data_IF_865939539826
#
_entry.id   IF_865939539826
#
_cell.length_a   1.000
_cell.length_b   1.000
_cell.length_c   1.000
_cell.angle_alpha   90.00
_cell.angle_beta   90.00
_cell.angle_gamma   90.00
#
_symmetry.space_group_name_H-M   'P 1'
#
loop_
_entity.id
_entity.type
_entity.pdbx_description
1 polymer ?
#
# COMPACT_ATOMS: atom_id res chain seq x y z
N UNK A 1 -23.34 18.84 -18.98
CA UNK A 1 -22.34 19.50 -19.52
C UNK A 1 -21.92 20.33 -18.54
N UNK A 2 -22.78 21.69 -18.69
CA UNK A 2 -22.11 23.54 -18.47
C UNK A 2 -22.06 23.48 -16.57
N UNK A 3 -22.50 22.93 -16.23
CA UNK A 3 -22.43 22.68 -14.44
C UNK A 3 -21.11 21.74 -14.20
N UNK A 4 -20.69 20.89 -14.92
CA UNK A 4 -19.99 19.77 -14.64
C UNK A 4 -18.28 20.25 -15.66
N UNK A 5 -18.18 21.55 -16.46
CA UNK A 5 -17.32 22.47 -16.21
C UNK A 5 -17.12 23.60 -15.69
N UNK A 6 -18.50 24.19 -15.71
CA UNK A 6 -17.63 25.29 -13.94
C UNK A 6 -17.32 24.42 -13.13
N UNK A 7 -17.51 23.16 -12.82
CA UNK A 7 -17.49 22.71 -11.66
C UNK A 7 -15.76 22.57 -11.48
N UNK A 8 -15.57 21.95 -12.79
CA UNK A 8 -13.83 21.62 -13.31
C UNK A 8 -13.20 22.54 -13.26
N UNK A 9 -13.60 23.78 -14.02
CA UNK A 9 -12.82 25.19 -14.19
C UNK A 9 -12.66 26.18 -12.56
N UNK A 10 -13.44 25.42 -11.54
CA UNK A 10 -13.49 26.08 -10.87
C UNK A 10 -12.72 25.12 -9.47
N UNK A 11 -12.35 23.96 -9.78
CA UNK A 11 -11.05 23.21 -9.49
C UNK A 11 -9.90 23.13 -9.94
N UNK A 12 -9.66 23.64 -10.96
CA UNK A 12 -8.35 24.04 -11.54
C UNK A 12 -7.97 25.56 -11.08
N UNK A 13 -8.57 26.73 -10.88
CA UNK A 13 -8.75 27.50 -10.03
C UNK A 13 -8.51 27.34 -8.96
N UNK A 14 -9.73 26.57 -8.18
CA UNK A 14 -8.98 26.28 -6.73
C UNK A 14 -7.48 25.47 -6.77
N UNK A 15 -7.10 24.61 -7.24
CA UNK A 15 -5.60 24.10 -6.95
C UNK A 15 -4.84 25.49 -7.18
N UNK A 16 -5.15 26.27 -8.18
CA UNK A 16 -3.64 27.00 -8.13
C UNK A 16 -3.79 28.33 -7.26
N UNK A 17 -4.78 28.48 -6.96
CA UNK A 17 -5.28 29.09 -5.34
C UNK A 17 -4.37 28.99 -3.95
N UNK A 18 -4.51 27.36 -4.57
CA UNK A 18 -4.43 26.80 -2.90
C UNK A 18 -2.49 26.56 -3.24
N UNK A 19 -2.12 26.43 -4.06
CA UNK A 19 -0.70 26.96 -4.40
C UNK A 19 -0.06 27.78 -4.08
N UNK A 20 -0.67 28.78 -4.70
CA UNK A 20 -0.22 30.71 -4.25
C UNK A 20 -0.23 30.67 -2.95
N UNK A 21 -1.33 30.45 -2.36
CA UNK A 21 -1.58 30.17 -0.89
C UNK A 21 -0.64 29.94 -0.21
N UNK A 22 -0.37 28.81 -0.97
CA UNK A 22 1.04 27.90 -0.32
C UNK A 22 2.16 28.63 0.13
N UNK A 23 2.34 29.30 -0.69
CA UNK A 23 3.77 30.24 -1.53
C UNK A 23 3.38 31.42 -0.50
N UNK A 24 2.58 31.74 -0.52
CA UNK A 24 1.79 33.45 0.12
C UNK A 24 1.89 32.95 1.71
N UNK A 25 1.69 32.09 2.02
CA UNK A 25 2.01 31.31 3.72
C UNK A 25 3.33 31.60 4.28
N UNK A 26 4.46 31.28 3.41
CA UNK A 26 6.14 32.04 3.66
C UNK A 26 6.28 33.07 3.36
N UNK A 27 5.38 33.71 3.39
CA UNK A 27 6.01 35.33 3.86
C UNK A 27 4.63 35.96 4.61
N UNK A 28 3.95 35.43 4.28
CA UNK A 28 2.47 36.48 5.38
C UNK A 28 2.63 35.56 7.20
N UNK A 29 2.47 36.62 7.57
CA UNK A 29 2.30 36.08 8.71
C UNK A 29 0.94 35.32 9.72
N UNK A 30 0.80 33.95 10.16
CA UNK A 30 -0.65 33.62 9.62
C UNK A 30 -0.70 33.45 11.36
N UNK A 31 -2.00 33.77 11.54
CA UNK A 31 -3.25 33.36 12.85
C UNK A 31 -3.02 31.73 13.30
N UNK A 32 -2.58 31.53 14.70
CA UNK A 32 -2.57 30.04 15.50
C UNK A 32 -3.31 29.60 14.95
N UNK A 33 -4.65 29.54 14.85
CA UNK A 33 -5.90 28.88 14.41
C UNK A 33 -6.27 28.39 13.32
N UNK A 34 -5.45 29.52 12.16
CA UNK A 34 -5.70 29.51 11.18
C UNK A 34 -4.20 28.29 11.01
N UNK A 35 -3.11 28.00 11.70
CA UNK A 35 -2.14 27.01 11.40
C UNK A 35 -3.30 25.66 11.91
N UNK A 36 -3.65 26.01 13.10
CA UNK A 36 -4.07 24.81 13.10
C UNK A 36 -4.50 23.95 12.27
N UNK A 37 -5.89 24.71 11.99
CA UNK A 37 -7.25 24.18 11.13
C UNK A 37 -6.09 23.53 9.61
N UNK A 38 -5.04 24.03 8.93
CA UNK A 38 -4.41 24.06 8.09
C UNK A 38 -3.34 22.30 8.49
N UNK A 39 -2.94 22.67 9.49
CA UNK A 39 -2.43 21.38 9.92
C UNK A 39 -3.69 20.29 10.21
N UNK A 40 -4.47 20.38 10.49
CA UNK A 40 -5.28 19.15 10.33
C UNK A 40 -6.31 18.46 8.94
N UNK A 41 -6.49 20.13 8.57
CA UNK A 41 -6.02 19.46 6.73
C UNK A 41 -5.14 18.78 6.50
N UNK A 42 -3.39 19.53 6.41
CA UNK A 42 -2.89 18.42 6.00
C UNK A 42 -2.87 16.57 6.84
N UNK A 43 -3.64 16.68 7.83
CA UNK A 43 -3.87 15.25 8.33
C UNK A 43 -4.93 14.54 7.80
N UNK A 44 -5.91 15.39 7.28
CA UNK A 44 -6.94 14.51 6.86
C UNK A 44 -6.75 13.94 5.23
N UNK A 45 -5.44 15.21 4.47
CA UNK A 45 -5.53 15.03 2.94
C UNK A 45 -4.89 13.38 2.80
N UNK A 46 -3.60 13.28 4.15
CA UNK A 46 -2.54 11.88 4.57
C UNK A 46 -3.96 10.88 4.52
N UNK A 47 -4.90 11.17 5.51
CA UNK A 47 -5.65 10.07 5.99
C UNK A 47 -6.72 9.18 4.19
N UNK A 48 -7.18 10.60 3.73
CA UNK A 48 -7.47 10.36 2.77
C UNK A 48 -6.79 9.92 1.74
N UNK A 49 -5.83 10.12 1.62
CA UNK A 49 -4.99 9.81 0.36
C UNK A 49 -4.79 8.10 1.02
N UNK A 50 -4.26 7.81 2.25
CA UNK A 50 -3.65 6.28 2.41
C UNK A 50 -5.03 5.25 2.56
N UNK A 51 -6.41 5.73 2.89
CA UNK A 51 -7.91 5.11 2.08
C UNK A 51 -7.70 4.90 0.53
N UNK A 52 -7.35 5.56 0.16
CA UNK A 52 -7.73 6.08 -1.26
C UNK A 52 -6.62 4.95 -2.02
N UNK A 53 -5.31 4.64 -1.33
CA UNK A 53 -4.48 3.97 -1.76
C UNK A 53 -4.75 2.29 -1.55
N UNK A 54 -5.44 1.85 -0.51
CA UNK A 54 -5.59 0.98 -0.57
C UNK A 54 -6.70 0.49 -0.91
N UNK A 55 -7.91 1.32 -1.12
CA UNK A 55 -9.17 0.43 -1.96
C UNK A 55 -8.89 0.79 -3.49
N UNK A 56 -7.79 1.25 -4.36
CA UNK A 56 -7.46 1.30 -5.37
C UNK A 56 -7.67 -0.62 -6.06
N UNK A 57 -8.15 -0.73 -6.95
CA UNK A 57 -7.71 -2.19 -7.91
C UNK A 57 -6.56 -1.95 -9.42
N UNK A 58 -6.78 -0.50 -9.58
CA UNK A 58 -5.57 -0.77 -10.59
C UNK A 58 -5.00 0.35 -10.39
N UNK A 59 -3.90 0.61 -10.84
CA UNK A 59 -3.00 1.70 -10.82
C UNK A 59 -3.77 2.48 -11.27
N UNK A 60 -4.08 2.64 -12.35
CA UNK A 60 -4.66 3.83 -13.42
C UNK A 60 -6.04 4.59 -12.34
N UNK A 61 -6.40 3.84 -11.61
CA UNK A 61 -7.49 4.59 -11.02
C UNK A 61 -6.63 6.11 -10.45
N UNK A 62 -5.57 5.67 -9.55
CA UNK A 62 -5.13 6.90 -9.28
C UNK A 62 -3.92 7.69 -9.72
N UNK A 63 -3.98 8.08 -11.19
CA UNK A 63 -3.16 8.78 -11.84
C UNK A 63 -2.46 9.87 -11.48
N UNK A 64 -3.82 10.83 -10.35
CA UNK A 64 -3.39 12.11 -9.67
C UNK A 64 -2.38 12.11 -8.75
N UNK A 65 -2.35 10.55 -8.41
CA UNK A 65 -0.99 10.53 -7.09
C UNK A 65 0.43 11.26 -7.26
N UNK A 66 0.96 11.17 -8.38
CA UNK A 66 2.46 11.52 -7.94
C UNK A 66 2.23 13.46 -8.17
N UNK A 67 1.28 13.90 -8.64
CA UNK A 67 0.81 15.71 -8.60
C UNK A 67 0.15 16.06 -6.79
N UNK A 68 -0.53 15.23 -6.38
CA UNK A 68 -1.07 15.46 -5.29
C UNK A 68 0.20 15.19 -4.25
N UNK A 69 1.13 14.05 -4.47
CA UNK A 69 2.51 14.15 -3.67
C UNK A 69 2.95 15.27 -4.03
N UNK A 70 3.51 15.93 -4.78
CA UNK A 70 4.17 17.76 -5.10
C UNK A 70 3.52 18.42 -4.45
N UNK A 71 2.33 18.66 -4.30
CA UNK A 71 1.31 19.83 -4.21
C UNK A 71 0.90 19.68 -2.83
N UNK A 72 0.95 18.74 -2.14
CA UNK A 72 0.74 18.35 -0.53
C UNK A 72 2.22 18.34 0.55
N UNK A 73 3.36 18.13 -0.57
CA UNK A 73 4.68 18.27 0.08
C UNK A 73 4.83 19.37 0.07
N UNK A 74 5.02 20.60 -0.46
CA UNK A 74 5.11 21.63 -0.95
C UNK A 74 4.09 22.57 0.19
N UNK A 75 2.69 21.86 0.35
CA UNK A 75 1.89 22.45 1.41
C UNK A 75 2.23 22.35 2.90
N UNK A 76 2.89 21.02 2.77
CA UNK A 76 2.89 20.26 4.32
C UNK A 76 4.53 21.54 4.72
N UNK A 77 5.68 21.48 3.88
CA UNK A 77 6.54 22.64 4.20
C UNK A 77 6.62 24.27 4.35
N UNK A 78 5.89 24.60 3.86
CA UNK A 78 4.98 25.74 3.54
C UNK A 78 4.29 26.10 5.59
N UNK A 79 3.32 25.30 5.78
CA UNK A 79 2.84 24.47 7.32
C UNK A 79 3.70 24.42 8.18
N UNK A 80 5.20 24.11 8.16
CA UNK A 80 6.35 23.74 8.84
C UNK A 80 7.14 25.04 9.22
N UNK A 81 7.35 25.84 8.17
CA UNK A 81 7.86 27.13 7.79
C UNK A 81 7.12 28.35 8.75
N UNK A 82 5.64 27.83 8.76
CA UNK A 82 4.98 29.27 9.23
C UNK A 82 4.81 28.65 11.10
N UNK A 83 4.91 27.16 11.29
CA UNK A 83 4.77 26.75 12.48
C UNK A 83 6.01 27.03 13.58
N UNK A 84 7.27 26.88 12.32
CA UNK A 84 8.27 27.04 12.91
C UNK A 84 8.22 29.24 13.45
N UNK A 85 7.77 29.72 12.48
CA UNK A 85 8.21 31.68 13.18
C UNK A 85 7.50 31.52 13.95
N UNK A 86 6.40 31.21 14.13
CA UNK A 86 4.66 31.51 15.11
C UNK A 86 5.42 30.97 16.68
N UNK A 87 6.52 29.57 16.55
CA UNK A 87 6.59 29.20 17.96
C UNK A 87 8.13 30.00 18.16
N UNK A 88 9.00 30.36 16.93
CA UNK A 88 10.10 31.27 17.27
C UNK A 88 9.62 32.99 17.50
N UNK A 89 8.42 33.57 17.43
CA UNK A 89 8.13 34.88 17.67
C UNK A 89 6.85 34.84 18.95
N UNK A 90 6.15 33.78 19.33
CA UNK A 90 5.89 34.12 20.36
C UNK A 90 5.95 32.85 21.65
N UNK A 91 6.89 31.68 21.58
CA UNK A 91 7.10 31.01 22.25
C UNK A 91 6.31 30.97 23.31
N UNK A 92 6.23 31.18 24.95
CA UNK A 92 5.24 30.82 26.29
C UNK A 92 3.75 31.20 25.55
N UNK A 93 3.61 32.12 24.77
CA UNK A 93 2.37 32.44 24.44
C UNK A 93 2.00 32.00 22.86
N UNK A 94 2.36 30.66 22.25
CA UNK A 94 2.21 30.76 21.42
C UNK A 94 0.65 29.78 21.42
N UNK A 95 -0.45 29.39 20.61
CA UNK A 95 -1.86 29.44 20.92
C UNK A 95 -2.17 28.39 19.79
N UNK A 96 -1.37 27.70 19.33
CA UNK A 96 -1.74 26.90 18.56
C UNK A 96 -1.97 25.05 19.64
N UNK A 97 -3.00 25.34 19.80
CA UNK A 97 -4.06 23.88 20.15
C UNK A 97 -3.39 22.84 20.28
N UNK A 98 -3.35 22.74 18.53
CA UNK A 98 -2.82 21.05 17.88
C UNK A 98 -1.37 20.67 18.29
N UNK A 99 -0.83 21.71 18.30
CA UNK A 99 1.18 21.62 18.54
C UNK A 99 1.34 21.33 19.52
N UNK A 100 0.53 21.90 20.89
CA UNK A 100 0.42 22.25 22.18
C UNK A 100 0.36 20.23 22.85
N UNK A 101 -1.03 20.12 22.47
CA UNK A 101 -1.50 18.81 22.92
C UNK A 101 -0.61 17.73 22.29
N UNK A 102 -0.52 17.54 21.29
CA UNK A 102 0.51 16.88 20.92
C UNK A 102 2.13 16.91 21.20
N UNK A 103 2.61 18.24 22.02
CA UNK A 103 3.86 17.94 22.28
C UNK A 103 3.73 16.93 24.11
N UNK A 104 2.35 17.89 24.81
CA UNK A 104 2.15 17.56 26.01
C UNK A 104 1.87 15.93 25.84
N UNK A 105 1.59 15.43 24.87
CA UNK A 105 0.83 13.77 24.95
C UNK A 105 2.21 13.02 25.10
N UNK A 106 3.42 13.30 24.11
CA UNK A 106 4.59 13.02 23.97
C UNK A 106 5.49 12.99 25.36
N UNK A 107 5.32 14.03 25.59
CA UNK A 107 6.43 14.61 26.58
C UNK A 107 6.16 13.72 28.32
N UNK A 108 4.70 14.07 28.48
CA UNK A 108 3.85 13.09 29.71
C UNK A 108 5.00 13.43 30.75
N UNK A 109 5.01 14.72 31.20
CA UNK A 109 5.59 15.30 32.50
C UNK A 109 6.76 15.38 32.41
N UNK A 110 7.48 14.58 31.19
CA UNK A 110 9.05 14.62 31.49
C UNK A 110 9.72 14.99 29.80
N UNK A 111 9.87 16.38 29.92
CA UNK A 111 10.69 16.62 28.52
C UNK A 111 11.96 16.14 27.72
N UNK A 112 12.48 15.26 28.82
CA UNK A 112 13.89 14.56 28.11
C UNK A 112 13.38 13.26 27.66
N UNK A 113 12.43 12.31 28.18
CA UNK A 113 12.08 11.27 27.95
C UNK A 113 11.05 11.57 26.53
N UNK A 114 10.20 12.69 26.24
CA UNK A 114 9.36 13.27 25.15
C UNK A 114 10.34 13.55 24.07
N UNK A 115 11.53 14.26 24.69
CA UNK A 115 12.47 14.42 23.42
C UNK A 115 13.29 12.90 22.70
N UNK A 116 13.58 12.51 23.48
CA UNK A 116 14.29 10.81 23.26
C UNK A 116 13.31 10.20 22.42
N UNK A 117 11.57 10.13 22.62
CA UNK A 117 10.78 9.70 21.81
C UNK A 117 10.61 9.83 20.69
N UNK A 118 10.31 11.52 20.40
CA UNK A 118 10.45 12.09 19.79
C UNK A 118 11.60 11.80 18.51
N UNK A 119 13.06 12.08 19.00
CA UNK A 119 14.27 11.18 18.10
C UNK A 119 13.90 10.10 17.60
N UNK A 120 13.59 9.12 18.32
CA UNK A 120 13.37 7.90 18.06
C UNK A 120 12.08 8.11 16.84
N UNK A 121 11.10 8.06 16.98
CA UNK A 121 9.94 8.21 16.00
C UNK A 121 10.45 9.04 14.58
N UNK A 122 11.21 10.27 14.37
CA UNK A 122 11.39 11.02 13.26
C UNK A 122 12.52 10.71 12.88
N UNK A 123 13.79 9.49 13.59
CA UNK A 123 14.47 8.53 12.77
C UNK A 123 13.96 7.50 12.15
N UNK A 124 12.85 6.87 12.69
CA UNK A 124 12.28 5.52 12.30
C UNK A 124 11.88 5.75 11.15
N UNK A 125 11.08 6.95 10.89
CA UNK A 125 9.87 7.98 10.00
C UNK A 125 11.45 8.01 8.68
N UNK A 126 12.01 8.87 9.15
CA UNK A 126 13.49 9.00 7.81
C UNK A 126 14.14 7.80 7.31
N UNK A 127 14.68 6.76 8.27
CA UNK A 127 15.86 5.92 8.19
C UNK A 127 14.81 4.76 7.20
N UNK A 128 13.92 4.27 8.04
CA UNK A 128 12.80 2.96 7.71
C UNK A 128 11.88 2.79 6.43
N UNK A 129 11.09 4.11 6.97
CA UNK A 129 9.88 4.08 5.75
C UNK A 129 9.94 5.28 5.07
N UNK A 130 10.51 6.52 4.77
CA UNK A 130 10.46 7.08 3.96
C UNK A 130 11.98 6.54 2.98
N UNK A 131 12.96 5.84 3.48
CA UNK A 131 13.78 5.34 2.47
C UNK A 131 13.55 3.85 1.76
N UNK A 132 12.62 3.42 2.46
CA UNK A 132 12.36 2.06 2.12
C UNK A 132 11.06 2.25 1.10
N UNK A 133 10.35 3.29 1.42
CA UNK A 133 9.17 3.82 0.25
C UNK A 133 9.61 4.01 -1.10
N UNK A 134 10.92 5.40 -0.94
CA UNK A 134 11.66 5.75 -2.24
C UNK A 134 12.62 4.39 -2.86
N UNK A 135 13.21 3.41 -2.29
CA UNK A 135 13.85 2.31 -2.95
C UNK A 135 12.43 1.80 -3.33
N UNK A 136 11.56 1.20 -2.72
CA UNK A 136 10.48 0.61 -3.52
C UNK A 136 9.74 0.91 -4.62
N UNK A 137 10.18 2.70 -4.94
CA UNK A 137 9.22 3.08 -5.67
C UNK A 137 9.95 3.37 -7.10
N UNK A 138 11.61 3.46 -6.53
CA UNK A 138 12.56 3.63 -7.74
C UNK A 138 12.90 2.05 -8.67
N UNK A 139 12.95 1.31 -7.68
CA UNK A 139 13.20 -0.28 -8.31
C UNK A 139 11.22 -0.44 -8.96
N UNK A 140 10.41 -0.34 -8.66
CA UNK A 140 9.18 -0.62 -9.16
C UNK A 140 8.90 -0.24 -10.44
N UNK A 141 9.40 1.41 -10.47
CA UNK A 141 9.27 1.94 -11.50
C UNK A 141 10.61 1.66 -12.40
N UNK A 142 11.43 1.23 -12.47
CA UNK A 142 12.36 0.86 -13.08
C UNK A 142 12.17 -1.02 -13.97
N UNK A 143 11.91 -1.76 -12.84
CA UNK A 143 10.90 -2.89 -13.89
C UNK A 143 9.75 -2.73 -14.15
N UNK A 144 8.92 -1.75 -13.98
CA UNK A 144 7.84 -1.45 -14.98
C UNK A 144 8.20 -1.40 -16.21
N UNK A 145 9.18 -0.29 -16.31
CA UNK A 145 9.26 0.40 -17.39
C UNK A 145 10.88 -0.29 -18.10
N UNK A 146 11.26 -1.26 -17.82
CA UNK A 146 12.22 -2.42 -18.13
C UNK A 146 11.26 -3.52 -18.58
N UNK A 147 10.14 -3.70 -17.84
CA UNK A 147 9.04 -4.44 -18.77
C UNK A 147 7.84 -4.21 -20.05
N UNK A 148 8.67 -2.25 -20.37
CA UNK A 148 7.16 -1.97 -21.00
C UNK A 148 7.93 -2.49 -22.66
N UNK A 149 8.39 -2.60 -22.98
CA UNK A 149 8.65 -3.57 -24.60
C UNK A 149 8.14 -4.75 -25.14
N UNK A 150 8.25 -6.09 -23.60
CA UNK A 150 7.54 -6.78 -23.31
C UNK A 150 6.30 -6.74 -23.71
N UNK A 151 5.34 -5.60 -22.93
CA UNK A 151 4.02 -5.75 -22.35
C UNK A 151 3.82 -5.27 -24.55
N UNK A 152 4.14 -4.16 -24.56
CA UNK A 152 3.81 -3.89 -26.06
C UNK A 152 4.24 -4.90 -27.29
N UNK A 153 4.96 -5.49 -27.29
CA UNK A 153 5.20 -6.56 -28.10
C UNK A 153 3.79 -7.69 -27.93
N UNK A 154 3.70 -7.89 -26.70
CA UNK A 154 2.38 -9.13 -26.32
C UNK A 154 0.98 -8.40 -26.74
N UNK A 155 0.45 -6.91 -26.64
CA UNK A 155 0.09 -6.36 -27.57
C UNK A 155 -0.21 -6.65 -29.17
N UNK A 156 1.22 -6.62 -29.28
CA UNK A 156 1.13 -6.64 -30.85
C UNK A 156 0.45 -8.10 -31.54
N UNK A 157 1.29 -8.66 -30.93
CA UNK A 157 1.03 -10.67 -31.02
C UNK A 157 -0.30 -10.69 -30.60
N UNK A 158 -1.09 -10.53 -29.38
CA UNK A 158 -3.11 -10.70 -29.25
C UNK A 158 -3.47 -9.92 -30.65
N UNK A 159 -3.19 -8.68 -31.34
CA UNK A 159 -3.99 -7.91 -32.32
C UNK A 159 -3.26 -8.77 -33.92
N UNK A 160 -2.39 -9.13 -34.15
CA UNK A 160 -1.56 -10.28 -35.08
C UNK A 160 -2.29 -11.78 -35.03
N UNK A 161 -2.83 -12.30 -33.84
CA UNK A 161 -3.70 -13.50 -33.87
C UNK A 161 -5.05 -13.45 -33.65
N UNK A 162 -5.36 -12.11 -33.69
CA UNK A 162 -7.14 -12.35 -33.67
C UNK A 162 -7.08 -12.28 -32.53
N UNK A 163 -6.85 -12.25 -31.26
CA UNK A 163 -7.45 -12.34 -29.86
C UNK A 163 -7.94 -11.16 -29.46
N UNK A 164 -7.54 -9.50 -30.31
CA UNK A 164 -7.85 -8.31 -29.69
C UNK A 164 -7.96 -7.42 -30.73
N UNK A 165 -8.77 -6.35 -30.71
CA UNK A 165 -9.36 -5.60 -31.89
C UNK A 165 -8.17 -4.58 -31.86
N UNK A 166 -8.04 -4.07 -33.38
CA UNK A 166 -7.32 -2.84 -33.54
C UNK A 166 -7.93 -1.32 -32.44
N UNK A 167 -9.17 -1.98 -31.91
CA UNK A 167 -9.77 -0.45 -31.12
C UNK A 167 -9.82 -1.15 -29.60
N UNK A 168 -9.48 -2.34 -29.11
CA UNK A 168 -8.75 -2.68 -28.00
C UNK A 168 -7.39 -2.51 -28.03
N UNK A 169 -6.95 -2.51 -29.20
CA UNK A 169 -4.87 -2.17 -29.07
C UNK A 169 -4.57 -0.92 -28.72
N UNK A 170 -5.86 -0.16 -29.25
CA UNK A 170 -5.41 1.35 -28.30
C UNK A 170 -5.65 1.35 -27.56
N UNK A 171 -6.70 1.33 -26.75
CA UNK A 171 -7.33 1.03 -25.45
C UNK A 171 -5.70 0.63 -24.54
N UNK A 172 -5.77 -0.55 -24.87
CA UNK A 172 -4.50 -1.21 -24.00
C UNK A 172 -2.92 -0.10 -24.07
N UNK A 173 -3.10 0.24 -25.42
CA UNK A 173 -1.72 0.69 -25.21
C UNK A 173 -2.01 2.23 -24.73
N UNK A 174 -2.86 3.08 -24.78
CA UNK A 174 -3.31 4.30 -24.21
C UNK A 174 -3.06 3.80 -22.31
N UNK A 175 -3.54 2.61 -22.18
CA UNK A 175 -3.26 2.23 -20.70
C UNK A 175 -2.15 1.86 -20.11
N UNK A 176 -1.35 1.62 -20.99
CA UNK A 176 0.36 1.37 -20.83
C UNK A 176 1.00 2.44 -20.86
N UNK A 177 0.87 3.54 -21.50
CA UNK A 177 0.97 4.88 -21.54
C UNK A 177 0.90 5.61 -20.18
N UNK A 178 -0.21 5.23 -19.79
CA UNK A 178 -0.69 6.23 -18.75
C UNK A 178 0.32 5.64 -17.65
N UNK A 179 0.41 3.59 -17.40
CA UNK A 179 1.19 3.23 -16.29
C UNK A 179 2.50 3.33 -16.33
N UNK A 180 2.69 3.36 -17.57
CA UNK A 180 4.38 4.33 -17.79
C UNK A 180 4.79 5.51 -17.33
N UNK A 181 3.74 6.32 -18.08
CA UNK A 181 3.75 7.92 -17.19
C UNK A 181 3.80 7.99 -15.92
N UNK A 182 3.01 7.45 -15.19
CA UNK A 182 2.32 7.09 -13.89
C UNK A 182 3.90 7.13 -13.00
N UNK A 183 4.59 6.09 -13.46
CA UNK A 183 5.69 5.46 -12.54
C UNK A 183 6.92 6.63 -13.15
N UNK A 184 6.99 6.96 -14.03
CA UNK A 184 8.02 8.50 -14.73
C UNK A 184 7.67 9.38 -13.27
N UNK A 185 7.02 9.72 -13.20
CA UNK A 185 6.33 11.11 -12.43
C UNK A 185 6.43 10.35 -10.77
N UNK A 186 6.13 9.13 -10.45
CA UNK A 186 6.14 8.97 -9.40
C UNK A 186 8.00 8.76 -8.97
N UNK A 187 8.60 8.63 -9.60
CA UNK A 187 10.01 8.61 -9.08
C UNK A 187 10.85 9.82 -8.75
N UNK A 188 10.10 10.83 -9.35
CA UNK A 188 10.30 12.62 -9.09
C UNK A 188 9.32 13.06 -8.14
N UNK A 189 8.46 12.62 -7.93
CA UNK A 189 7.62 13.25 -6.79
C UNK A 189 8.01 12.07 -5.31
N UNK A 190 8.27 11.22 -5.49
CA UNK A 190 9.17 9.96 -4.26
C UNK A 190 10.10 10.80 -3.36
N UNK A 191 11.07 10.90 -4.53
CA UNK A 191 12.42 12.18 -4.31
C UNK A 191 12.09 13.26 -3.30
N UNK A 192 11.15 13.93 -3.40
CA UNK A 192 10.47 15.28 -3.11
C UNK A 192 9.62 14.85 -1.97
N UNK A 193 9.11 14.11 -1.53
CA UNK A 193 8.84 13.50 0.15
C UNK A 193 9.78 13.54 0.74
N UNK A 194 10.84 12.87 0.30
CA UNK A 194 12.12 12.33 1.13
C UNK A 194 12.56 13.96 1.55
N UNK A 195 12.67 14.71 0.81
CA UNK A 195 13.58 15.69 1.36
C UNK A 195 12.61 16.36 2.41
N UNK A 196 11.04 16.95 2.27
CA UNK A 196 10.28 17.19 3.56
C UNK A 196 10.41 16.19 4.76
N UNK A 197 10.60 15.17 4.70
CA UNK A 197 11.30 14.19 5.78
C UNK A 197 12.48 14.20 6.55
N UNK A 198 13.76 14.95 5.51
CA UNK A 198 15.17 15.79 6.25
C UNK A 198 15.11 16.92 6.84
N UNK A 199 14.19 17.66 5.74
CA UNK A 199 13.96 19.06 6.35
C UNK A 199 13.51 19.38 7.76
N UNK A 200 12.73 18.47 8.36
CA UNK A 200 11.52 18.61 9.59
C UNK A 200 13.03 18.16 10.66
N UNK A 201 14.25 17.23 10.56
CA UNK A 201 15.00 17.24 11.70
C UNK A 201 15.77 19.06 11.59
N UNK A 202 16.36 19.14 10.61
CA UNK A 202 16.78 20.61 10.40
C UNK A 202 15.94 21.66 10.76
N UNK A 203 14.73 21.51 10.80
CA UNK A 203 13.32 22.75 11.40
C UNK A 203 13.47 22.46 12.83
N UNK A 204 13.62 21.62 13.13
CA UNK A 204 13.73 20.95 14.77
C UNK A 204 15.09 21.20 15.53
N UNK A 205 16.35 21.43 14.61
CA UNK A 205 17.68 21.70 15.52
C UNK A 205 17.18 23.27 15.63
N UNK A 206 16.63 24.50 14.40
CA UNK A 206 16.42 25.63 14.06
C UNK A 206 15.47 26.08 15.54
N UNK A 207 14.46 25.42 15.75
CA UNK A 207 13.13 25.74 16.68
C UNK A 207 14.03 25.90 17.97
N UNK A 208 14.90 24.70 18.34
CA UNK A 208 15.70 24.15 20.10
C UNK A 208 16.58 25.75 19.97
N UNK A 209 17.49 25.50 19.03
CA UNK A 209 18.99 26.56 19.06
C UNK A 209 18.38 27.97 18.61
N UNK A 210 17.50 28.30 17.91
CA UNK A 210 16.76 29.68 17.45
C UNK A 210 15.82 29.88 18.79
N UNK A 211 15.02 28.99 19.38
CA UNK A 211 14.29 29.21 20.81
C UNK A 211 14.46 29.32 21.32
N UNK A 212 16.07 28.86 22.28
CA UNK A 212 16.80 28.74 23.20
C UNK A 212 17.55 30.79 22.92
N UNK A 213 18.23 30.91 22.18
CA UNK A 213 18.83 32.23 21.50
C UNK A 213 17.93 33.35 22.17
N UNK A 214 16.56 32.98 21.18
CA UNK A 214 15.59 34.41 21.44
C UNK A 214 15.04 33.83 22.76
N UNK A 215 14.48 33.21 23.30
CA UNK A 215 14.08 32.61 24.70
C UNK A 215 15.26 33.52 26.11
N UNK A 216 16.12 32.76 25.88
CA UNK A 216 16.65 33.17 27.41
C UNK A 216 17.73 34.12 26.68
N UNK A 217 18.50 34.64 25.77
CA UNK A 217 19.06 35.61 24.83
C UNK A 217 18.37 37.12 25.16
N UNK A 218 16.99 37.07 24.50
CA UNK A 218 16.71 38.38 23.76
C UNK A 218 15.40 38.33 24.65
N UNK A 219 14.17 37.62 25.43
CA UNK A 219 13.03 37.82 25.94
C UNK A 219 14.02 37.83 27.53
N UNK A 220 14.56 37.02 28.07
CA UNK A 220 14.97 37.30 29.42
C UNK A 220 14.31 36.26 30.16
N UNK A 221 13.79 34.40 29.28
CA UNK A 221 13.58 33.64 29.98
C UNK A 221 15.04 32.90 30.33
N UNK A 222 14.67 31.97 31.75
CA UNK A 222 15.43 31.03 32.43
C UNK A 222 16.08 30.36 31.20
N UNK A 223 17.34 29.61 31.29
CA UNK A 223 17.23 29.03 30.44
C UNK A 223 16.96 27.58 30.24
N UNK A 224 16.04 27.50 31.70
CA UNK A 224 15.53 25.60 31.74
C UNK A 224 13.73 26.19 31.39
N UNK A 225 13.58 27.43 31.41
CA UNK A 225 12.53 27.84 31.08
C UNK A 225 12.13 27.73 29.51
N UNK A 226 13.04 28.67 29.18
CA UNK A 226 13.60 28.32 27.63
C UNK A 226 13.33 26.99 27.18
N UNK A 227 14.06 25.87 27.67
CA UNK A 227 14.65 24.85 26.90
C UNK A 227 13.20 23.96 27.16
N UNK A 228 12.39 24.50 28.19
CA UNK A 228 11.13 23.27 28.40
C UNK A 228 10.14 23.69 27.49
N UNK A 229 9.97 25.24 27.26
CA UNK A 229 8.89 25.41 26.19
C UNK A 229 9.27 25.50 25.07
N UNK A 230 10.17 25.61 24.60
CA UNK A 230 10.95 25.58 22.90
C UNK A 230 11.29 24.18 22.91
N UNK A 231 11.56 22.91 24.23
CA UNK A 231 11.79 21.79 23.34
C UNK A 231 10.03 20.57 23.28
N UNK A 232 8.79 21.48 24.08
CA UNK A 232 7.68 20.71 24.16
C UNK A 232 7.10 21.56 22.88
N UNK A 233 7.41 22.98 22.54
CA UNK A 233 6.39 23.31 21.06
C UNK A 233 7.06 22.50 19.74
N UNK A 234 8.38 22.39 19.75
CA UNK A 234 9.18 21.75 18.91
C UNK A 234 9.07 20.59 19.02
N UNK A 235 8.82 19.08 19.45
CA UNK A 235 8.36 18.17 19.96
C UNK A 235 6.93 18.07 19.18
N UNK A 236 6.22 18.60 19.81
CA UNK A 236 4.79 18.85 18.99
C UNK A 236 4.59 19.17 17.29
N UNK A 237 5.48 20.22 17.34
CA UNK A 237 5.36 20.75 15.82
C UNK A 237 5.73 19.44 15.13
N UNK A 238 6.80 18.93 15.11
CA UNK A 238 7.64 17.59 14.75
C UNK A 238 6.69 16.60 14.62
N UNK A 239 5.64 16.32 15.20
CA UNK A 239 4.79 15.04 15.28
C UNK A 239 3.69 15.50 14.61
N UNK A 240 2.78 16.83 14.77
CA UNK A 240 1.67 16.99 13.83
C UNK A 240 2.89 17.00 12.40
N UNK A 241 3.21 17.55 12.16
CA UNK A 241 4.14 17.05 11.05
C UNK A 241 4.67 15.96 10.24
N UNK A 242 4.86 15.03 11.20
CA UNK A 242 4.91 13.42 10.97
C UNK A 242 3.75 12.34 10.74
N UNK A 243 2.55 13.15 11.29
CA UNK A 243 1.54 12.18 11.05
C UNK A 243 1.04 12.17 9.43
N UNK A 244 1.10 12.99 8.69
CA UNK A 244 1.01 13.41 7.68
C UNK A 244 1.55 12.45 6.41
N UNK A 245 3.01 13.08 7.24
CA UNK A 245 4.04 12.58 6.59
C UNK A 245 4.16 10.86 6.17
N UNK A 246 3.60 10.23 7.23
CA UNK A 246 3.50 8.48 7.76
C UNK A 246 2.81 8.28 6.89
N UNK A 247 1.55 8.75 7.06
CA UNK A 247 0.37 8.43 6.04
C UNK A 247 0.61 8.10 4.33
N UNK A 248 1.24 9.38 3.92
CA UNK A 248 1.37 9.76 2.87
C UNK A 248 2.31 8.59 2.04
N UNK A 249 3.83 8.81 3.04
CA UNK A 249 4.70 7.44 2.82
C UNK A 249 4.87 5.96 2.59
N UNK A 250 3.30 5.71 3.39
CA UNK A 250 2.70 4.85 4.03
C UNK A 250 2.10 4.46 2.16
N UNK A 251 1.36 5.63 2.33
CA UNK A 251 0.19 5.54 0.90
C UNK A 251 1.08 5.03 -0.78
N UNK A 252 2.03 5.90 -0.72
CA UNK A 252 3.51 5.74 -1.42
C UNK A 252 3.68 4.25 -2.05
N UNK A 253 4.40 3.32 -0.71
CA UNK A 253 4.60 2.24 -0.37
C UNK A 253 4.03 1.50 -1.13
N UNK A 254 2.34 1.53 -0.61
CA UNK A 254 0.98 0.51 -1.30
C UNK A 254 1.19 0.65 -2.71
N UNK A 255 1.07 2.06 -3.19
CA UNK A 255 0.60 2.20 -4.72
C UNK A 255 1.57 1.40 -5.56
N UNK A 256 2.52 1.82 -4.86
CA UNK A 256 4.23 1.30 -5.91
C UNK A 256 4.39 0.06 -5.71
N UNK A 257 3.88 -1.17 -4.37
CA UNK A 257 4.05 -2.29 -4.15
C UNK A 257 2.88 -3.23 -4.76
N UNK A 258 2.12 -2.60 -5.33
CA UNK A 258 0.48 -3.01 -6.28
C UNK A 258 0.64 -3.04 -7.72
N UNK A 259 2.07 -3.14 -8.26
CA UNK A 259 2.65 -3.38 -9.48
C UNK A 259 1.69 -4.75 -9.94
N UNK A 260 0.79 -4.81 -10.57
CA UNK A 260 0.45 -5.99 -10.84
C UNK A 260 -0.74 -6.61 -10.64
N UNK A 261 -1.61 -6.23 -9.23
CA UNK A 261 -2.81 -6.85 -8.70
C UNK A 261 -3.81 -6.34 -9.10
N UNK A 262 -5.06 -7.02 -8.74
CA UNK A 262 -6.14 -7.29 -9.76
C UNK A 262 -7.20 -6.77 -8.80
N UNK A 263 -6.89 -7.47 -7.42
CA UNK A 263 -7.70 -7.08 -6.76
C UNK A 263 -7.46 -5.99 -5.13
N UNK A 264 -8.69 -5.64 -4.16
CA UNK A 264 -8.41 -4.68 -3.55
C UNK A 264 -7.34 -5.55 -2.36
N UNK A 265 -6.68 -4.63 -1.83
CA UNK A 265 -5.45 -5.13 -1.16
C UNK A 265 -5.81 -6.09 0.34
N UNK A 266 -6.85 -5.62 1.00
CA UNK A 266 -7.94 -6.02 1.80
C UNK A 266 -8.93 -7.18 1.69
N UNK A 267 -8.58 -7.47 0.05
CA UNK A 267 -9.49 -8.88 0.11
C UNK A 267 -8.18 -9.92 -0.63
N UNK A 268 -7.51 -9.45 -0.96
CA UNK A 268 -6.17 -10.36 -0.94
C UNK A 268 -5.96 -10.69 0.14
N UNK A 269 -5.32 -9.92 1.49
CA UNK A 269 -5.43 -9.96 2.75
C UNK A 269 -5.57 -10.82 3.35
N UNK A 270 -7.12 -10.85 3.25
CA UNK A 270 -8.17 -11.89 3.62
C UNK A 270 -8.37 -13.15 3.09
N UNK A 271 -8.32 -13.44 1.93
CA UNK A 271 -7.73 -14.60 0.85
C UNK A 271 -6.62 -15.13 1.23
N UNK A 272 -5.37 -14.79 1.54
CA UNK A 272 -4.19 -15.10 1.83
C UNK A 272 -4.07 -15.69 2.78
N UNK A 273 -4.12 -14.85 4.24
CA UNK A 273 -3.90 -14.74 5.37
C UNK A 273 -5.07 -15.34 6.26
N UNK A 274 -6.29 -15.14 5.96
CA UNK A 274 -7.83 -16.19 6.35
C UNK A 274 -7.92 -16.69 5.62
N UNK A 275 -7.37 -17.81 4.88
CA UNK A 275 -8.24 -19.17 4.31
C UNK A 275 -7.21 -20.39 4.74
N UNK A 276 -6.21 -20.21 5.62
CA UNK A 276 -6.15 -21.65 6.08
C UNK A 276 -6.07 -21.63 7.12
N UNK A 277 -6.90 -22.36 7.69
CA UNK A 277 -7.64 -22.99 8.80
C UNK A 277 -6.57 -23.72 10.01
N UNK A 278 -5.90 -24.35 9.20
CA UNK A 278 -4.70 -24.97 9.66
C UNK A 278 -3.84 -24.24 10.01
N UNK A 279 -3.46 -22.86 9.21
CA UNK A 279 -2.48 -21.85 9.77
C UNK A 279 -2.45 -21.25 11.26
N UNK A 280 -3.99 -21.21 11.19
CA UNK A 280 -5.09 -20.26 12.59
C UNK A 280 -4.63 -20.91 13.90
N UNK A 281 -5.02 -22.33 13.68
CA UNK A 281 -4.74 -23.65 14.93
C UNK A 281 -3.37 -23.64 15.10
N UNK A 282 -2.55 -23.91 14.35
CA UNK A 282 -0.96 -23.65 14.45
C UNK A 282 -0.24 -22.43 15.10
N UNK A 283 -1.04 -21.15 15.02
CA UNK A 283 -0.49 -20.41 15.74
C UNK A 283 -0.92 -20.25 16.90
N UNK A 284 -2.81 -20.38 16.50
CA UNK A 284 -2.68 -20.60 18.56
C UNK A 284 -2.40 -21.07 19.01
N UNK A 285 -2.22 -22.64 18.68
CA UNK A 285 -1.53 -23.40 19.68
C UNK A 285 0.14 -23.49 19.64
N UNK A 286 1.02 -22.25 19.42
CA UNK A 286 2.29 -21.68 19.76
C UNK A 286 1.81 -20.76 20.72
N UNK A 287 0.91 -19.66 20.38
CA UNK A 287 0.43 -18.96 21.19
C UNK A 287 0.57 -19.61 22.48
N UNK A 288 -0.86 -20.51 22.74
CA UNK A 288 -1.06 -21.30 23.89
C UNK A 288 0.49 -21.76 24.47
N UNK A 289 0.91 -22.72 23.49
CA UNK A 289 2.63 -22.55 24.28
C UNK A 289 3.71 -21.98 25.05
N UNK A 290 3.70 -20.56 23.90
CA UNK A 290 4.40 -19.64 25.01
C UNK A 290 3.56 -19.14 25.73
N UNK A 291 2.57 -19.23 25.86
CA UNK A 291 1.89 -18.56 27.03
C UNK A 291 2.31 -19.11 28.44
N UNK A 292 2.90 -20.54 28.52
CA UNK A 292 3.06 -21.50 29.38
C UNK A 292 4.63 -20.78 30.01
N UNK A 293 5.32 -20.22 29.63
CA UNK A 293 6.71 -19.77 29.73
C UNK A 293 6.70 -18.71 30.70
N UNK A 294 7.12 -18.88 32.08
CA UNK A 294 6.97 -17.82 33.36
C UNK A 294 7.81 -16.60 32.48
N UNK A 295 6.98 -15.36 33.48
CA UNK A 295 7.12 -13.81 32.72
C UNK A 295 6.30 -13.39 31.39
N UNK A 296 5.60 -14.08 30.92
CA UNK A 296 4.77 -13.94 29.50
C UNK A 296 3.30 -13.39 29.78
N UNK A 297 2.51 -12.73 29.41
CA UNK A 297 1.41 -12.45 30.00
C UNK A 297 0.73 -13.05 29.51
N UNK A 298 0.09 -14.14 30.59
CA UNK A 298 -0.48 -15.26 29.99
C UNK A 298 -1.98 -14.85 29.92
N UNK A 299 -2.60 -14.19 30.06
CA UNK A 299 -3.86 -13.46 29.71
C UNK A 299 -4.31 -13.15 28.50
N UNK A 300 -3.77 -12.13 27.79
CA UNK A 300 -3.51 -11.78 26.49
C UNK A 300 -2.72 -12.68 25.84
N UNK A 301 -2.51 -13.89 26.20
CA UNK A 301 -1.64 -14.91 24.94
C UNK A 301 -3.02 -16.10 24.89
N UNK A 302 -3.80 -16.66 25.73
CA UNK A 302 -4.62 -17.25 26.01
C UNK A 302 -5.98 -16.24 25.24
N UNK A 303 -6.18 -15.27 25.35
CA UNK A 303 -7.36 -14.89 24.76
C UNK A 303 -7.11 -14.61 23.14
N UNK A 304 -5.95 -14.37 22.94
CA UNK A 304 -5.45 -14.23 21.58
C UNK A 304 -5.33 -16.01 20.51
N UNK A 305 -4.74 -16.80 21.90
CA UNK A 305 -5.02 -18.29 21.39
C UNK A 305 -6.45 -18.94 21.00
N UNK A 306 -7.22 -18.40 21.44
CA UNK A 306 -8.68 -18.95 21.64
C UNK A 306 -9.27 -18.12 20.50
N UNK A 307 -9.03 -16.86 20.27
CA UNK A 307 -9.55 -16.22 19.00
C UNK A 307 -8.93 -17.24 17.72
N UNK A 308 -8.03 -17.03 17.83
CA UNK A 308 -7.28 -17.75 16.29
C UNK A 308 -7.61 -19.28 16.32
N UNK A 309 -7.72 -20.05 17.62
CA UNK A 309 -8.85 -21.10 17.00
C UNK A 309 -10.06 -21.11 16.79
N UNK A 310 -10.66 -20.26 17.52
CA UNK A 310 -12.36 -20.36 17.34
C UNK A 310 -12.11 -19.97 15.64
N UNK A 311 -11.44 -18.41 15.36
CA UNK A 311 -11.42 -18.37 13.54
C UNK A 311 -11.09 -19.56 13.07
N UNK A 312 -9.83 -20.41 13.71
CA UNK A 312 -9.58 -21.39 12.29
C UNK A 312 -10.67 -22.51 12.23
N UNK A 313 -11.92 -22.73 13.77
CA UNK A 313 -12.62 -23.69 13.81
C UNK A 313 -14.22 -22.80 12.57
N UNK A 314 -14.37 -21.57 12.63
CA UNK A 314 -15.12 -21.07 12.31
C UNK A 314 -15.17 -21.15 10.26
N UNK A 315 -13.69 -21.19 9.77
CA UNK A 315 -13.28 -21.41 8.54
C UNK A 315 -13.38 -22.84 8.25
N UNK A 316 -12.92 -23.61 9.16
CA UNK A 316 -12.85 -25.08 9.01
C UNK A 316 -14.72 -25.53 8.47
N UNK A 317 -15.21 -24.73 9.26
CA UNK A 317 -16.94 -25.25 8.86
C UNK A 317 -17.40 -24.79 7.84
N UNK A 318 -17.13 -23.43 7.15
CA UNK A 318 -17.16 -23.33 6.05
C UNK A 318 -16.33 -23.69 4.64
N UNK A 319 -15.04 -23.63 4.70
CA UNK A 319 -14.40 -25.08 3.75
C UNK A 319 -15.51 -26.41 3.39
N UNK A 320 -15.86 -27.22 4.87
CA UNK A 320 -17.00 -28.45 4.81
C UNK A 320 -18.00 -28.00 4.37
N UNK A 321 -18.76 -26.87 4.49
CA UNK A 321 -19.91 -26.79 3.68
C UNK A 321 -19.57 -26.55 2.26
N UNK A 322 -18.24 -25.91 1.86
CA UNK A 322 -18.31 -25.40 0.30
C UNK A 322 -17.86 -26.88 -0.10
N UNK A 323 -16.85 -27.68 0.41
CA UNK A 323 -16.32 -28.92 -0.09
C UNK A 323 -18.03 -30.23 -0.25
N UNK A 324 -18.53 -29.75 0.71
CA UNK A 324 -20.29 -30.79 0.38
C UNK A 324 -20.94 -30.01 -0.01
N UNK A 325 -21.00 -28.55 -0.80
CA UNK A 325 -21.96 -28.27 -1.34
C UNK A 325 -21.39 -29.11 -3.19
N UNK A 326 -20.06 -28.11 -3.17
CA UNK A 326 -19.21 -29.28 -4.27
C UNK A 326 -19.38 -30.17 -4.98
N UNK A 327 -20.06 -31.49 -3.76
CA UNK A 327 -19.87 -32.46 -3.96
C UNK A 327 -21.60 -32.76 -3.73
N UNK A 328 -22.52 -32.24 -3.79
CA UNK A 328 -23.14 -31.70 -3.61
C UNK A 328 -24.39 -31.24 -4.76
N UNK A 329 -23.12 -30.73 -5.67
CA UNK A 329 -23.69 -30.24 -7.06
C UNK A 329 -23.32 -31.32 -8.22
N UNK A 330 -21.63 -31.90 -7.65
CA UNK A 330 -21.09 -32.70 -8.28
C UNK A 330 -22.22 -34.01 -8.16
N UNK A 331 -22.89 -34.45 -7.40
CA UNK A 331 -24.28 -35.86 -6.46
C UNK A 331 -25.52 -35.72 -7.23
N UNK A 332 -25.46 -34.01 -7.49
CA UNK A 332 -27.09 -33.76 -7.60
C UNK A 332 -26.68 -34.25 -9.41
N UNK A 333 -28.68 -35.05 -9.70
CA UNK A 333 -28.78 -35.82 -10.97
C UNK A 333 -28.64 -35.23 -11.72
N UNK A 334 -28.22 -34.25 -12.69
CA UNK A 334 -27.80 -33.15 -14.09
C UNK A 334 -28.99 -33.48 -14.61
N UNK A 335 -30.27 -32.86 -14.88
CA UNK A 335 -31.67 -32.84 -15.51
C UNK A 335 -31.28 -33.64 -16.85
N UNK A 336 -31.87 -34.78 -16.81
CA UNK A 336 -32.23 -35.73 -18.21
C UNK A 336 -31.94 -34.86 -19.55
N UNK A 337 -31.45 -34.42 -20.04
CA UNK A 337 -31.39 -34.26 -21.67
C UNK A 337 -30.76 -35.50 -22.69
N UNK A 338 -32.18 -35.48 -23.30
CA UNK A 338 -31.79 -36.50 -24.16
C UNK A 338 -30.75 -36.83 -25.00
N UNK A 339 -29.42 -35.93 -24.54
CA UNK A 339 -28.96 -35.98 -26.07
C UNK A 339 -27.42 -35.94 -25.40
N UNK A 340 -27.23 -36.22 -23.93
CA UNK A 340 -25.84 -36.51 -23.47
C UNK A 340 -25.51 -38.35 -23.49
N UNK A 341 -26.35 -38.97 -23.12
CA UNK A 341 -26.21 -40.41 -23.21
C UNK A 341 -25.70 -41.39 -24.07
N UNK A 342 -25.03 -40.53 -25.05
CA UNK A 342 -24.01 -41.50 -26.26
C UNK A 342 -22.72 -41.60 -26.35
N UNK A 343 -22.11 -40.81 -25.28
CA UNK A 343 -20.45 -40.13 -25.22
C UNK A 343 -19.84 -41.07 -24.30
N UNK A 344 -20.52 -41.47 -22.89
CA UNK A 344 -20.43 -41.93 -21.51
C UNK A 344 -19.98 -43.76 -21.86
N UNK A 345 -20.28 -43.96 -22.90
CA UNK A 345 -19.90 -45.26 -23.21
C UNK A 345 -18.68 -45.89 -23.87
N UNK A 346 -18.12 -44.88 -24.29
CA UNK A 346 -16.44 -45.32 -24.98
C UNK A 346 -15.27 -44.87 -23.99
N UNK A 347 -15.04 -45.95 -23.50
CA UNK A 347 -13.84 -46.51 -22.68
C UNK A 347 -13.05 -45.54 -23.77
N UNK A 348 -11.45 -44.78 -22.65
CA UNK A 348 -10.59 -43.60 -23.40
C UNK A 348 -9.69 -44.98 -22.98
N UNK A 349 -9.42 -45.06 -24.50
CA UNK A 349 -8.18 -45.87 -24.99
C UNK A 349 -6.98 -45.80 -24.35
N UNK A 350 -6.35 -46.54 -23.31
CA UNK A 350 -5.00 -46.14 -22.65
C UNK A 350 -4.11 -46.22 -23.22
N UNK A 351 -4.00 -46.52 -24.35
CA UNK A 351 -2.60 -45.68 -25.51
C UNK A 351 -3.58 -46.26 -26.53
N UNK A 352 -3.24 -44.79 -27.93
CA UNK A 352 -3.37 -44.87 -28.93
C UNK A 352 -2.48 -44.85 -29.86
N UNK A 353 -2.00 -45.45 -30.93
CA UNK A 353 -1.03 -45.74 -31.60
C UNK A 353 -1.31 -44.70 -33.16
N UNK A 354 -1.20 -43.83 -33.34
CA UNK A 354 -1.40 -43.34 -35.07
C UNK A 354 -0.73 -43.42 -35.79
N UNK A 355 -0.78 -44.34 -36.92
CA UNK A 355 -0.11 -44.75 -38.10
C UNK A 355 -0.52 -43.69 -39.51
N UNK A 356 0.81 -42.95 -39.80
CA UNK A 356 0.78 -42.42 -41.05
C UNK A 356 0.19 -43.17 -42.46
N UNK A 357 -0.05 -42.36 -43.52
CA UNK A 357 -0.30 -43.10 -44.82
C UNK A 357 0.96 -43.97 -45.38
N UNK A 358 2.24 -43.41 -45.23
CA UNK A 358 2.97 -44.04 -45.72
C UNK A 358 3.61 -45.33 -44.95
N UNK A 359 3.27 -45.83 -43.66
CA UNK A 359 3.22 -46.62 -42.82
C UNK A 359 2.66 -47.83 -42.92
N UNK A 360 1.51 -47.93 -43.40
CA UNK A 360 0.00 -48.84 -43.65
C UNK A 360 0.32 -49.79 -44.09
N UNK A 361 1.16 -50.04 -45.37
CA UNK A 361 1.36 -51.41 -45.39
C UNK A 361 2.25 -52.16 -44.76
N UNK A 362 3.00 -51.45 -44.00
CA UNK A 362 4.10 -52.41 -42.66
C UNK A 362 2.88 -52.47 -41.27
N UNK A 363 1.98 -51.40 -41.33
CA UNK A 363 1.09 -51.61 -40.21
C UNK A 363 0.16 -53.39 -40.28
N UNK A 364 -0.50 -53.02 -41.60
CA UNK A 364 -1.33 -53.79 -42.03
C UNK A 364 -0.78 -55.43 -41.53
N UNK A 365 0.87 -55.99 -42.35
CA UNK A 365 0.70 -57.09 -42.14
C UNK A 365 1.38 -57.89 -40.77
N UNK A 366 2.10 -57.04 -39.93
CA UNK A 366 2.04 -57.57 -38.65
C UNK A 366 2.04 -57.19 -37.14
N UNK A 367 1.31 -56.04 -37.59
CA UNK A 367 1.79 -55.13 -36.11
C UNK A 367 0.53 -55.59 -35.37
N UNK A 368 -0.56 -56.18 -34.94
CA UNK A 368 -1.00 -56.78 -34.00
C UNK A 368 -0.54 -57.88 -33.34
N UNK A 369 -0.16 -58.70 -34.20
CA UNK A 369 0.76 -59.84 -33.73
C UNK A 369 2.36 -59.36 -32.82
N UNK A 370 3.07 -58.28 -33.48
CA UNK A 370 3.73 -57.45 -32.60
C UNK A 370 3.91 -56.50 -31.13
N UNK A 371 2.05 -56.11 -30.99
CA UNK A 371 1.94 -55.67 -29.95
C UNK A 371 1.53 -56.27 -28.83
N UNK A 372 1.02 -57.41 -29.25
CA UNK A 372 0.47 -58.90 -28.73
C UNK A 372 1.43 -59.98 -28.08
N UNK A 373 3.11 -59.75 -28.54
CA UNK A 373 3.76 -59.91 -28.32
C UNK A 373 4.53 -59.14 -27.14
N UNK A 374 4.39 -57.93 -27.40
CA UNK A 374 5.82 -56.85 -26.75
C UNK A 374 5.09 -57.21 -25.30
N UNK A 375 3.36 -57.10 -25.66
CA UNK A 375 2.40 -57.43 -24.45
C UNK A 375 2.78 -58.15 -23.47
N UNK A 376 2.88 -58.84 -23.53
CA UNK A 376 3.53 -60.41 -23.46
C UNK A 376 5.17 -60.65 -22.54
N UNK A 377 5.68 -60.01 -23.41
CA UNK A 377 7.22 -59.70 -22.88
C UNK A 377 7.41 -58.71 -21.98
N UNK A 378 6.42 -57.75 -21.41
CA UNK A 378 6.48 -56.43 -20.82
C UNK A 378 5.61 -57.10 -19.39
N UNK A 379 4.88 -57.96 -19.49
CA UNK A 379 3.78 -59.03 -18.42
C UNK A 379 4.98 -59.63 -17.22
N UNK A 380 6.16 -60.33 -18.66
CA UNK A 380 6.81 -61.34 -17.83
C UNK A 380 8.31 -60.83 -17.11
N UNK A 381 8.75 -59.82 -17.79
CA UNK A 381 9.99 -58.70 -17.08
C UNK A 381 9.15 -58.42 -16.02
#
# INVERSE_FOLDING_TARGET
>A
MSVLRRMLDQTEMLMGFAVIATIAMLILPMPAILLDLLLAVSVLIGIVTLLSALNMREINEFSVFPSLLLVTTIFRLALNVSSTRLILLQGPQFDGQLIRAFGEFVVGGNYVIGFVIFLILVLVQMVVISKGANRMSEVSARFALDALPGKQMAIEQDVQSGLITEEEMRTRREGLRRETDFYGRMDGATKFVQGDVRLGLVITAINIIGGLVIGAGIRGETFEDALKVYSLLTIGDGLVAQIPSLLITSATGMVVARAGALDSLSSELSDQLFRNSRVMYLTGGALFFASLIPGFPKFSLWLLSGLLIGLGYYMSRQDDVKIEREKAESSAPKPSNPTETVLDEYSLDKIKLEVGINLLNIAQNNLVERITNLRRKLAKE
#
